data_IF_832942599223
#
_entry.id   IF_832942599223
#
_cell.length_a   1.000
_cell.length_b   1.000
_cell.length_c   1.000
_cell.angle_alpha   90.00
_cell.angle_beta   90.00
_cell.angle_gamma   90.00
#
_symmetry.space_group_name_H-M   'P 1'
#
loop_
_entity.id
_entity.type
_entity.pdbx_description
1 polymer ?
#
# COMPACT_ATOMS: atom_id res chain seq x y z
N UNK A 1 3.03 -4.79 19.44
CA UNK A 1 3.77 -5.68 18.41
C UNK A 1 5.01 -5.09 18.23
N UNK A 2 6.38 -5.38 18.14
CA UNK A 2 7.21 -4.70 17.67
C UNK A 2 7.28 -5.15 16.20
N UNK A 3 6.63 -4.19 14.87
CA UNK A 3 7.17 -4.56 13.72
C UNK A 3 8.66 -3.99 13.63
N UNK A 4 9.06 -4.99 13.27
CA UNK A 4 10.48 -5.19 12.71
C UNK A 4 10.81 -4.18 11.36
N UNK A 5 11.01 -3.12 11.87
CA UNK A 5 11.38 -2.03 10.78
C UNK A 5 12.51 -2.09 9.70
N UNK A 6 13.42 -2.87 9.77
CA UNK A 6 14.22 -3.44 8.60
C UNK A 6 13.44 -4.44 8.06
N UNK A 7 12.57 -5.02 7.95
CA UNK A 7 11.30 -6.07 7.48
C UNK A 7 10.77 -4.94 6.68
N UNK A 8 10.25 -4.15 7.14
CA UNK A 8 9.38 -3.18 6.60
C UNK A 8 10.05 -2.47 5.14
N UNK A 9 11.27 -1.97 5.39
CA UNK A 9 12.01 -1.38 4.16
C UNK A 9 12.28 -2.17 3.42
N UNK A 10 13.06 -3.54 4.04
CA UNK A 10 13.16 -4.45 2.78
C UNK A 10 11.56 -4.56 1.74
N UNK A 11 10.66 -4.99 2.51
CA UNK A 11 9.21 -4.91 1.48
C UNK A 11 8.65 -3.48 0.90
N UNK A 12 8.99 -2.19 1.44
CA UNK A 12 8.89 -1.00 1.01
C UNK A 12 10.05 -0.59 -0.38
N UNK A 13 11.55 -1.23 -0.45
CA UNK A 13 12.25 -1.35 -1.22
C UNK A 13 11.83 -2.36 -2.22
N UNK A 14 11.22 -3.48 -2.34
CA UNK A 14 11.21 -4.53 -3.31
C UNK A 14 9.90 -4.01 -3.82
N UNK A 15 8.51 -3.52 -3.24
CA UNK A 15 7.54 -2.96 -3.95
C UNK A 15 7.77 -1.81 -4.84
N UNK A 16 8.79 -0.86 -4.56
CA UNK A 16 9.17 0.01 -5.16
C UNK A 16 10.13 -0.35 -6.55
N UNK A 17 11.06 -1.38 -6.44
CA UNK A 17 11.05 -1.99 -7.55
C UNK A 17 10.61 -2.62 -8.56
N UNK A 18 9.52 -3.11 -8.16
CA UNK A 18 8.71 -4.03 -8.64
C UNK A 18 7.43 -3.26 -9.86
N UNK A 19 6.89 -2.20 -8.73
CA UNK A 19 6.67 -1.04 -9.15
C UNK A 19 6.92 -0.12 -10.31
N UNK A 20 8.50 0.27 -9.88
CA UNK A 20 9.31 0.84 -11.32
C UNK A 20 9.20 -0.37 -12.64
N UNK A 21 9.57 -1.44 -12.12
CA UNK A 21 9.39 -2.77 -13.52
C UNK A 21 8.28 -2.98 -14.12
N UNK A 22 7.18 -2.88 -13.35
CA UNK A 22 5.69 -2.38 -14.23
C UNK A 22 5.64 -1.02 -15.24
N UNK A 23 6.38 0.16 -14.83
CA UNK A 23 6.22 1.16 -15.21
C UNK A 23 7.15 0.95 -16.24
N UNK A 24 8.33 0.41 -16.70
CA UNK A 24 9.58 0.43 -17.52
C UNK A 24 9.07 -0.53 -18.76
N UNK A 25 9.38 0.55 -20.13
CA UNK A 25 9.35 -0.05 -21.01
C UNK A 25 10.04 -1.47 -21.58
N UNK A 26 10.32 -1.99 -21.04
CA UNK A 26 11.02 -3.50 -21.08
C UNK A 26 10.11 -4.20 -20.50
N UNK A 27 8.74 -3.70 -20.20
CA UNK A 27 7.54 -4.77 -19.95
C UNK A 27 6.60 -5.01 -20.65
N UNK A 28 6.75 -4.55 -22.24
CA UNK A 28 5.46 -4.90 -23.41
C UNK A 28 5.43 -6.21 -23.61
N UNK A 29 5.90 -7.28 -22.73
CA UNK A 29 5.20 -8.54 -22.93
C UNK A 29 4.27 -8.71 -22.27
N UNK A 30 4.28 -8.10 -21.27
CA UNK A 30 2.97 -8.02 -19.55
C UNK A 30 1.72 -7.92 -20.52
N UNK A 31 0.65 -8.60 -20.20
CA UNK A 31 -0.65 -7.82 -20.40
C UNK A 31 -1.31 -6.57 -20.26
N UNK A 32 -1.90 -6.13 -20.92
CA UNK A 32 -1.96 -4.48 -20.99
C UNK A 32 -2.73 -4.41 -19.41
N UNK A 33 -3.79 -5.14 -19.19
CA UNK A 33 -4.16 -4.87 -17.65
C UNK A 33 -3.55 -4.84 -16.64
N UNK A 34 -2.38 -5.88 -16.47
CA UNK A 34 -1.33 -5.46 -15.29
C UNK A 34 -0.16 -4.56 -15.69
N UNK A 35 -0.38 -3.95 -16.88
CA UNK A 35 0.78 -2.89 -17.27
C UNK A 35 0.17 -1.69 -16.35
N UNK A 36 -1.24 -1.48 -16.17
CA UNK A 36 -1.87 -0.37 -16.62
C UNK A 36 -2.47 -0.19 -14.56
N UNK A 37 -2.80 -1.33 -14.12
CA UNK A 37 -3.21 -1.05 -13.06
C UNK A 37 -1.97 -2.12 -11.39
N UNK A 38 -1.41 -3.11 -12.52
CA UNK A 38 -0.54 -3.39 -11.33
C UNK A 38 0.45 -2.45 -10.34
N UNK A 39 0.81 -1.21 -11.05
CA UNK A 39 1.57 0.09 -10.77
C UNK A 39 0.50 0.53 -9.48
N UNK A 40 -0.97 0.55 -9.38
CA UNK A 40 -1.55 1.61 -8.35
C UNK A 40 -1.40 0.50 -7.20
N UNK A 41 -2.04 -0.54 -7.44
CA UNK A 41 -2.16 -1.98 -6.30
C UNK A 41 -0.88 -1.56 -5.41
N UNK A 42 0.13 -1.81 -6.38
CA UNK A 42 1.73 -1.38 -5.67
C UNK A 42 2.01 -0.40 -4.79
N UNK A 43 1.65 0.48 -5.58
CA UNK A 43 1.47 2.05 -5.13
C UNK A 43 0.70 2.17 -3.36
N UNK A 44 -0.53 1.37 -3.36
CA UNK A 44 -0.97 1.66 -2.20
C UNK A 44 -0.54 0.58 -1.47
N UNK A 45 -0.58 -0.69 -1.95
CA UNK A 45 0.36 -1.34 -1.16
C UNK A 45 1.92 -0.60 -0.22
N UNK A 46 2.77 -0.07 -1.12
CA UNK A 46 3.77 0.88 -0.50
C UNK A 46 3.32 1.80 0.85
N UNK A 47 2.56 2.78 0.38
CA UNK A 47 1.52 3.81 1.32
C UNK A 47 1.25 3.03 2.43
N UNK A 48 0.70 1.41 2.59
CA UNK A 48 0.47 1.00 3.66
C UNK A 48 1.10 0.36 4.30
N UNK A 49 2.78 -0.49 3.90
CA UNK A 49 3.82 -0.57 4.20
C UNK A 49 4.76 0.62 4.78
N UNK A 50 4.71 1.79 4.51
CA UNK A 50 5.23 2.99 4.58
C UNK A 50 4.36 3.49 6.13
N UNK A 51 3.33 3.14 6.37
CA UNK A 51 2.44 4.03 7.47
C UNK A 51 2.78 2.73 8.51
N UNK A 52 2.75 1.33 8.19
CA UNK A 52 3.26 0.37 9.13
C UNK A 52 5.04 0.61 9.74
N UNK A 53 5.56 1.24 9.01
CA UNK A 53 7.22 1.87 9.47
C UNK A 53 7.05 2.64 9.98
N UNK A 54 6.39 4.21 10.03
CA UNK A 54 5.71 5.15 10.58
C UNK A 54 5.40 4.53 12.32
N UNK A 55 3.96 4.31 11.95
CA UNK A 55 3.44 4.10 13.15
C UNK A 55 3.81 2.37 13.84
N UNK A 56 4.55 1.69 14.05
CA UNK A 56 4.78 0.49 14.75
C UNK A 56 3.53 -0.03 15.62
N UNK A 57 3.08 1.31 16.25
CA UNK A 57 2.14 0.75 17.20
C UNK A 57 0.53 0.88 17.37
N UNK A 58 0.48 1.60 16.04
CA UNK A 58 -1.02 1.62 15.23
C UNK A 58 -1.73 -0.06 14.63
N UNK A 59 -2.98 0.32 15.09
CA UNK A 59 -3.68 -1.55 14.56
C UNK A 59 -3.63 -1.43 13.22
N UNK A 60 -3.06 -2.33 12.54
CA UNK A 60 -3.27 -2.98 11.11
C UNK A 60 -4.54 -2.52 10.62
N UNK A 61 -5.33 -2.60 10.73
CA UNK A 61 -6.73 -2.01 10.26
C UNK A 61 -6.80 -0.46 10.15
N UNK A 62 -6.16 0.18 11.19
CA UNK A 62 -6.39 2.05 11.04
C UNK A 62 -5.75 2.40 10.22
N UNK A 63 -4.14 1.33 9.72
CA UNK A 63 -3.14 2.03 8.92
C UNK A 63 -3.67 1.37 7.25
N UNK A 64 -4.32 0.49 7.27
CA UNK A 64 -5.21 0.20 6.00
C UNK A 64 -6.33 1.50 5.75
N UNK A 65 -6.97 1.86 6.90
CA UNK A 65 -8.27 2.66 6.38
C UNK A 65 -7.58 4.11 5.97
N UNK A 66 -6.27 4.28 6.66
CA UNK A 66 -5.16 5.73 6.14
C UNK A 66 -4.62 5.23 4.39
N UNK A 67 -4.30 4.18 4.44
CA UNK A 67 -3.87 3.90 3.28
C UNK A 67 -4.90 4.12 2.18
N UNK A 68 -5.96 3.46 2.43
CA UNK A 68 -6.92 3.86 1.27
C UNK A 68 -7.22 5.02 1.31
N UNK A 69 -7.93 6.24 2.34
CA UNK A 69 -7.89 7.76 2.50
C UNK A 69 -7.11 8.69 1.59
N UNK A 70 -5.64 7.95 2.08
CA UNK A 70 -4.54 8.42 1.15
C UNK A 70 -4.76 8.24 -0.99
N UNK A 71 -5.07 6.94 -0.94
CA UNK A 71 -4.88 7.05 -1.64
C UNK A 71 -6.39 7.39 -2.78
N UNK A 72 -7.01 7.42 -2.00
CA UNK A 72 -8.50 8.24 -2.84
C UNK A 72 -8.61 9.47 -3.03
N UNK A 73 -7.96 10.47 -1.55
CA UNK A 73 -7.57 11.85 -1.57
C UNK A 73 -6.35 12.13 -3.06
N UNK A 74 -5.55 11.20 -3.05
CA UNK A 74 -4.51 11.58 -4.35
C UNK A 74 -5.05 11.23 -5.78
N UNK A 75 -6.36 10.50 -6.09
CA UNK A 75 -7.18 10.26 -6.98
C UNK A 75 -8.05 11.50 -7.27
N UNK A 76 -8.62 11.77 -6.36
CA UNK A 76 -9.64 12.63 -5.85
C UNK A 76 -8.73 13.89 -6.03
N UNK A 77 -7.36 14.19 -6.02
CA UNK A 77 -6.98 15.41 -6.22
C UNK A 77 -6.81 15.75 -7.83
N UNK A 78 -6.91 14.49 -8.61
CA UNK A 78 -6.62 14.65 -10.20
C UNK A 78 -7.99 15.52 -10.49
N UNK A 79 -9.19 15.73 -9.96
CA UNK A 79 -10.21 16.09 -10.29
C UNK A 79 -10.03 18.04 -10.05
N UNK A 80 -9.12 18.10 -9.11
CA UNK A 80 -8.62 19.38 -8.99
C UNK A 80 -7.32 20.05 -10.05
N UNK A 81 -7.72 20.49 -10.75
CA UNK A 81 -6.74 21.31 -11.77
C UNK A 81 -6.28 22.46 -11.83
N UNK A 82 -6.04 22.84 -10.29
CA UNK A 82 -5.33 24.31 -10.22
C UNK A 82 -3.95 24.09 -10.83
N UNK A 83 -3.16 25.58 -11.26
CA UNK A 83 -1.92 25.45 -11.70
C UNK A 83 -0.79 24.90 -11.20
N UNK A 84 -0.74 25.52 -9.95
CA UNK A 84 0.10 24.96 -8.99
C UNK A 84 0.18 23.44 -8.47
N UNK A 85 -0.78 22.44 -8.20
CA UNK A 85 -0.88 21.15 -8.45
C UNK A 85 -0.63 20.50 -10.17
N UNK A 86 -0.82 21.24 -10.71
CA UNK A 86 -0.39 20.88 -12.34
C UNK A 86 1.23 21.05 -12.62
N UNK A 87 1.85 21.76 -11.50
CA UNK A 87 3.16 22.46 -11.92
C UNK A 87 3.91 20.90 -11.29
N UNK A 88 3.25 20.53 -10.53
CA UNK A 88 3.66 19.43 -9.46
C UNK A 88 3.80 18.13 -10.07
N UNK A 89 2.37 18.27 -10.76
CA UNK A 89 2.53 16.66 -11.80
C UNK A 89 3.46 16.83 -13.20
N UNK A 90 3.50 18.22 -13.86
CA UNK A 90 4.56 17.94 -14.98
C UNK A 90 5.82 17.47 -14.33
N UNK A 91 6.24 17.35 -13.66
CA UNK A 91 7.43 16.68 -13.07
C UNK A 91 7.62 15.35 -13.14
N UNK A 92 8.27 14.21 -12.71
CA UNK A 92 8.57 12.86 -13.05
C UNK A 92 8.14 12.27 -11.74
N UNK A 93 8.48 13.13 -11.17
CA UNK A 93 8.40 12.47 -9.36
C UNK A 93 6.61 13.14 -9.22
N UNK A 94 5.92 13.75 -9.42
CA UNK A 94 5.08 14.66 -9.18
C UNK A 94 3.63 13.66 -9.85
N UNK A 95 4.43 13.46 -11.15
CA UNK A 95 3.33 12.06 -11.98
C UNK A 95 3.20 11.06 -11.33
N UNK A 96 4.67 10.71 -10.90
CA UNK A 96 4.50 9.04 -10.21
C UNK A 96 3.77 8.98 -8.67
N UNK A 97 3.76 10.11 -8.06
CA UNK A 97 2.87 10.13 -6.54
C UNK A 97 1.56 10.53 -6.93
N UNK A 98 1.50 11.24 -8.04
CA UNK A 98 0.14 11.86 -8.02
C UNK A 98 -0.88 10.81 -9.28
N UNK A 99 -0.57 10.66 -10.14
CA UNK A 99 -0.87 9.62 -11.01
C UNK A 99 -0.80 10.46 -11.77
N UNK A 100 -1.75 10.50 -13.16
CA UNK A 100 -1.87 11.45 -14.56
C UNK A 100 -3.28 10.44 -14.88
N UNK A 101 -4.86 11.61 -14.37
CA UNK A 101 -6.24 11.29 -14.96
C UNK A 101 -7.00 10.34 -14.32
N UNK A 102 -8.02 10.61 -14.16
CA UNK A 102 -9.20 10.25 -12.82
C UNK A 102 -9.23 9.00 -13.62
N UNK A 103 -9.29 7.54 -13.20
CA UNK A 103 -9.59 6.08 -13.14
C UNK A 103 -10.07 5.37 -12.64
N UNK A 104 -11.48 5.61 -12.22
CA UNK A 104 -12.55 5.48 -11.34
C UNK A 104 -12.41 3.54 -10.73
N UNK A 105 -11.42 2.52 -11.71
CA UNK A 105 -10.85 1.72 -11.49
C UNK A 105 -9.72 1.30 -10.48
N UNK A 106 -9.19 2.54 -10.55
CA UNK A 106 -7.95 2.73 -9.54
C UNK A 106 -8.05 2.52 -8.00
N UNK A 107 -9.23 3.03 -7.73
CA UNK A 107 -10.25 2.72 -6.40
C UNK A 107 -10.17 1.68 -5.87
N UNK A 108 -10.72 0.64 -7.05
CA UNK A 108 -10.86 -0.98 -6.80
C UNK A 108 -9.77 -1.25 -6.76
N UNK A 109 -8.43 -1.17 -7.33
CA UNK A 109 -7.03 -1.28 -7.37
C UNK A 109 -6.05 -0.97 -6.37
N UNK A 110 -6.55 0.05 -5.75
CA UNK A 110 -5.89 0.11 -4.33
C UNK A 110 -6.38 -0.46 -3.29
N UNK A 111 -7.90 -0.69 -3.15
CA UNK A 111 -8.38 -1.57 -2.55
C UNK A 111 -7.58 -2.89 -2.03
N UNK A 112 -7.47 -3.04 -3.04
CA UNK A 112 -7.06 -4.68 -3.78
C UNK A 112 -5.22 -4.78 -2.87
N UNK A 113 -4.91 -3.69 -3.13
CA UNK A 113 -3.28 -3.06 -2.83
C UNK A 113 -3.27 -3.15 -1.07
N UNK A 114 -4.56 -2.34 -0.68
CA UNK A 114 -4.50 -2.65 0.60
C UNK A 114 -4.67 -4.06 1.48
N UNK A 115 -5.37 -4.45 0.77
CA UNK A 115 -6.03 -5.74 1.37
C UNK A 115 -5.14 -7.00 1.25
N UNK A 116 -4.43 -6.65 -0.06
CA UNK A 116 -2.95 -7.43 0.57
C UNK A 116 -2.18 -7.50 1.30
N UNK A 117 -1.45 -6.31 1.85
CA UNK A 117 -1.37 -5.59 2.95
C UNK A 117 -1.93 -6.34 4.61
N UNK A 118 -2.93 -5.90 4.59
CA UNK A 118 -3.45 -6.16 5.47
C UNK A 118 -3.92 -7.83 5.38
N UNK A 119 -3.58 -8.53 4.97
CA UNK A 119 -3.81 -10.20 4.65
C UNK A 119 -2.36 -10.47 5.40
N UNK A 120 -1.00 -10.37 4.58
CA UNK A 120 0.24 -10.35 4.36
C UNK A 120 0.27 -9.84 6.04
N UNK A 121 0.10 -8.94 6.34
CA UNK A 121 0.89 -8.35 8.11
C UNK A 121 -0.11 -9.35 9.19
N UNK A 122 -1.62 -10.13 8.51
CA UNK A 122 -2.29 -10.87 9.59
C UNK A 122 -1.88 -12.27 9.69
N UNK A 123 -1.52 -12.62 8.51
CA UNK A 123 -0.62 -14.10 8.06
C UNK A 123 0.40 -14.21 8.85
N UNK A 124 1.58 -12.89 8.84
CA UNK A 124 2.69 -12.62 9.42
C UNK A 124 2.38 -12.94 11.30
N UNK A 125 1.68 -11.95 11.27
CA UNK A 125 1.29 -12.01 12.85
C UNK A 125 1.09 -13.59 13.56
N UNK A 126 -0.27 -14.24 12.05
CA UNK A 126 -0.21 -15.51 12.37
C UNK A 126 0.72 -16.66 12.93
N UNK A 127 1.76 -16.45 11.95
CA UNK A 127 2.88 -17.22 11.75
C UNK A 127 3.97 -16.61 12.83
N UNK A 128 4.16 -15.71 13.40
CA UNK A 128 4.85 -15.25 14.04
C UNK A 128 4.37 -15.54 15.69
N UNK A 129 2.83 -16.56 15.94
CA UNK A 129 1.98 -16.89 16.25
C UNK A 129 3.07 -16.13 18.06
N UNK A 130 3.31 -15.50 18.52
CA UNK A 130 3.01 -15.29 20.25
C UNK A 130 1.64 -16.23 20.35
N UNK A 131 2.29 -17.56 20.81
CA UNK A 131 1.14 -18.38 21.53
C UNK A 131 0.83 -17.36 22.65
N UNK A 132 -0.37 -17.01 23.08
CA UNK A 132 -0.92 -16.48 24.42
C UNK A 132 -1.46 -17.96 24.92
N UNK A 133 -0.74 -18.21 25.94
CA UNK A 133 -1.13 -19.22 26.59
C UNK A 133 -2.52 -19.13 26.91
N UNK A 134 -3.54 -19.78 26.57
CA UNK A 134 -4.77 -19.85 27.04
C UNK A 134 -4.49 -20.29 28.67
N UNK A 135 -4.88 -19.69 29.65
CA UNK A 135 -5.14 -19.83 30.87
C UNK A 135 -6.37 -20.91 30.95
N UNK A 136 -6.47 -22.45 31.33
CA UNK A 136 -7.23 -23.03 31.19
C UNK A 136 -7.93 -22.30 32.80
N UNK A 137 -9.22 -21.56 33.05
CA UNK A 137 -9.75 -20.63 34.12
C UNK A 137 -11.24 -20.69 33.98
N UNK A 138 -11.73 -21.53 34.15
CA UNK A 138 -12.72 -21.46 34.55
C UNK A 138 -13.01 -23.15 35.03
N UNK A 139 -12.48 -23.20 36.35
CA UNK A 139 -13.21 -24.65 37.36
C UNK A 139 -12.50 -24.10 38.58
N UNK A 140 -13.03 -23.73 39.24
CA UNK A 140 -12.85 -23.39 40.73
C UNK A 140 -12.09 -24.93 41.28
N UNK A 141 -11.15 -24.19 42.27
CA UNK A 141 -10.58 -24.57 43.48
C UNK A 141 -9.59 -23.71 44.56
#
# INVERSE_FOLDING_TARGET
>A
MSRNRLQYAGWIAVTILIGLATRSKRTSFLPDVIRDYAGDTLWALMVFLILGFLFPRARTATLAIAALLISFSVEFSQIYQAPWINHIRSTRIGALVLGRGWVPVDLLCYTVGVMIGLIGETLANRVTGKHRPECPGDSAC
#
